data_IF_285882671468
#
_entry.id   IF_285882671468
#
_cell.length_a   1.000
_cell.length_b   1.000
_cell.length_c   1.000
_cell.angle_alpha   90.00
_cell.angle_beta   90.00
_cell.angle_gamma   90.00
#
_symmetry.space_group_name_H-M   'P 1'
#
loop_
_entity.id
_entity.type
_entity.pdbx_description
1 polymer ?
#
# COMPACT_ATOMS: atom_id res chain seq x y z
N UNK A 1 -37.07 28.61 -2.06
CA UNK A 1 -35.85 28.29 -2.04
C UNK A 1 -34.42 29.01 -2.23
N UNK A 2 -33.79 29.21 -0.96
CA UNK A 2 -32.90 29.90 -1.49
C UNK A 2 -32.24 28.77 -2.51
N UNK A 3 -31.65 29.38 -3.94
CA UNK A 3 -30.57 28.94 -4.85
C UNK A 3 -29.44 28.56 -4.35
N UNK A 4 -28.75 27.39 -3.94
CA UNK A 4 -27.68 26.37 -3.62
C UNK A 4 -26.43 27.15 -4.62
N UNK A 5 -25.79 27.93 -4.08
CA UNK A 5 -24.52 28.38 -4.65
C UNK A 5 -23.31 26.93 -4.86
N UNK A 6 -23.69 26.39 -6.10
CA UNK A 6 -22.57 25.22 -5.83
C UNK A 6 -21.01 25.32 -5.62
N UNK A 7 -20.55 24.80 -5.08
CA UNK A 7 -18.99 24.99 -4.30
C UNK A 7 -18.00 23.93 -5.08
N UNK A 8 -17.10 24.36 -5.20
CA UNK A 8 -16.29 23.29 -5.47
C UNK A 8 -15.20 23.03 -4.22
N UNK A 9 -15.40 21.86 -3.83
CA UNK A 9 -14.61 21.13 -2.34
C UNK A 9 -13.98 20.62 -2.77
N UNK A 10 -12.38 20.54 -1.84
CA UNK A 10 -11.43 19.99 -1.89
C UNK A 10 -11.84 19.30 -0.29
N UNK A 11 -11.35 17.80 0.05
CA UNK A 11 -11.49 16.96 0.91
C UNK A 11 -9.89 16.54 1.53
N UNK A 12 -9.24 16.73 2.36
CA UNK A 12 -8.28 15.93 2.97
C UNK A 12 -8.37 15.17 4.41
N UNK A 13 -8.16 13.85 4.61
CA UNK A 13 -8.41 12.76 5.14
C UNK A 13 -6.64 12.53 5.74
N UNK A 14 -6.55 12.53 7.12
CA UNK A 14 -5.54 12.42 7.62
C UNK A 14 -5.96 11.40 9.11
N UNK A 15 -5.18 10.04 8.87
CA UNK A 15 -5.23 8.91 9.82
C UNK A 15 -3.77 8.93 10.16
N UNK A 16 -3.68 10.06 11.53
CA UNK A 16 -2.95 9.69 12.73
C UNK A 16 -3.49 8.44 13.95
N UNK A 17 -1.76 8.82 14.21
CA UNK A 17 -2.02 7.15 15.57
C UNK A 17 -3.33 7.59 16.83
N UNK A 18 -3.42 8.85 16.57
CA UNK A 18 -4.63 9.36 18.38
C UNK A 18 -5.59 9.77 17.72
N UNK A 19 -5.42 10.35 16.24
CA UNK A 19 -7.11 11.05 16.16
C UNK A 19 -6.83 10.92 14.15
N UNK A 20 -8.21 10.81 14.15
CA UNK A 20 -8.39 10.88 12.49
C UNK A 20 -8.87 12.02 12.20
N UNK A 21 -8.44 12.94 11.35
CA UNK A 21 -8.92 14.06 10.83
C UNK A 21 -9.48 14.22 9.36
N UNK A 22 -10.39 15.19 9.16
CA UNK A 22 -10.85 15.51 7.63
C UNK A 22 -11.29 17.08 7.67
N UNK A 23 -10.53 17.51 7.00
CA UNK A 23 -10.46 19.24 6.49
C UNK A 23 -11.11 19.31 5.41
N UNK A 24 -11.93 19.99 5.40
CA UNK A 24 -12.70 20.59 3.85
C UNK A 24 -12.40 22.12 3.51
N UNK A 25 -11.94 22.17 1.95
CA UNK A 25 -11.02 23.26 1.82
C UNK A 25 -12.20 24.00 0.67
N UNK A 26 -12.34 25.44 0.25
CA UNK A 26 -13.04 25.86 -0.66
C UNK A 26 -11.63 25.77 -2.25
N UNK A 27 -11.77 25.50 -3.86
CA UNK A 27 -11.17 24.70 -4.13
C UNK A 27 -10.87 26.23 -5.20
N UNK A 28 -11.32 27.16 -4.71
CA UNK A 28 -11.51 28.61 -5.32
C UNK A 28 -10.22 29.79 -4.64
N UNK A 29 -11.09 29.72 -3.21
CA UNK A 29 -10.71 30.61 -2.53
C UNK A 29 -9.16 30.31 -1.53
N UNK A 30 -9.27 28.76 -1.63
CA UNK A 30 -8.10 28.03 -1.14
C UNK A 30 -8.43 28.30 0.55
N UNK A 31 -9.50 28.53 1.09
CA UNK A 31 -9.46 28.53 2.69
C UNK A 31 -10.25 27.99 3.10
N UNK A 32 -10.12 26.88 4.20
CA UNK A 32 -10.91 26.32 5.15
C UNK A 32 -12.09 26.73 5.37
N UNK A 33 -12.90 25.73 4.61
CA UNK A 33 -13.98 25.83 5.36
C UNK A 33 -14.66 24.74 6.48
N UNK A 34 -14.14 23.90 6.37
CA UNK A 34 -14.60 22.51 7.70
C UNK A 34 -13.19 21.63 8.07
N UNK A 35 -13.81 21.54 9.32
CA UNK A 35 -12.74 20.44 9.81
C UNK A 35 -13.78 19.61 10.69
N UNK A 36 -13.32 18.49 10.76
CA UNK A 36 -13.79 17.25 12.13
C UNK A 36 -12.39 16.62 12.27
N UNK A 37 -12.54 16.23 13.58
CA UNK A 37 -11.70 15.06 14.41
C UNK A 37 -12.50 14.10 15.19
N UNK A 38 -11.63 13.13 14.72
CA UNK A 38 -12.81 11.79 15.87
C UNK A 38 -11.33 10.72 16.36
N UNK A 39 -11.60 10.46 17.77
CA UNK A 39 -10.37 9.48 18.27
C UNK A 39 -9.95 8.24 17.30
N UNK A 40 -8.73 8.22 16.69
CA UNK A 40 -8.40 7.22 16.12
C UNK A 40 -9.05 5.53 16.28
N UNK A 41 -9.86 4.95 15.81
CA UNK A 41 -10.29 4.03 16.31
C UNK A 41 -9.28 2.76 16.38
N UNK A 42 -8.28 2.56 17.21
CA UNK A 42 -7.97 0.93 17.00
C UNK A 42 -8.36 0.10 17.37
N UNK A 43 -9.34 0.18 18.29
CA UNK A 43 -10.19 -1.22 18.93
C UNK A 43 -11.45 -1.59 18.62
N UNK A 44 -11.62 -0.72 17.52
CA UNK A 44 -13.03 -0.93 16.47
C UNK A 44 -12.77 -2.27 15.87
N UNK A 45 -14.07 -3.01 15.61
CA UNK A 45 -13.80 -4.08 14.71
C UNK A 45 -13.34 -3.91 13.52
N UNK A 46 -13.93 -2.70 12.88
CA UNK A 46 -13.61 -2.26 11.47
C UNK A 46 -11.82 -1.22 11.47
N UNK A 47 -11.37 -1.05 12.77
CA UNK A 47 -10.12 -0.93 12.80
C UNK A 47 -10.22 0.94 12.94
N UNK A 48 -8.93 1.46 12.13
CA UNK A 48 -9.09 2.76 11.88
C UNK A 48 -10.10 3.08 11.01
N UNK A 49 -10.77 2.43 10.50
CA UNK A 49 -11.91 2.48 9.21
C UNK A 49 -13.00 3.15 9.76
N UNK A 50 -13.21 3.15 10.95
CA UNK A 50 -15.22 3.78 11.26
C UNK A 50 -14.29 5.20 11.76
N UNK A 51 -13.24 5.52 12.48
CA UNK A 51 -12.56 7.00 12.47
C UNK A 51 -12.58 7.42 11.21
N UNK A 52 -11.95 7.12 9.95
CA UNK A 52 -12.06 7.61 8.75
C UNK A 52 -13.93 7.97 8.30
N UNK A 53 -14.70 6.65 8.29
CA UNK A 53 -15.87 7.41 8.11
C UNK A 53 -16.84 8.78 8.87
N UNK A 54 -16.71 8.37 9.91
CA UNK A 54 -17.32 9.23 10.83
C UNK A 54 -16.64 10.78 10.87
N UNK A 55 -15.01 10.93 11.08
CA UNK A 55 -14.57 12.48 10.27
C UNK A 55 -14.99 12.81 9.27
N UNK A 56 -15.18 12.12 8.02
CA UNK A 56 -15.21 12.48 6.87
C UNK A 56 -16.94 13.19 6.68
N UNK A 57 -17.89 11.80 6.72
CA UNK A 57 -19.39 11.96 7.07
C UNK A 57 -19.56 13.60 8.07
N UNK A 58 -19.09 13.68 9.15
CA UNK A 58 -19.28 14.62 10.23
C UNK A 58 -18.47 15.83 9.45
N UNK A 59 -17.55 15.90 8.55
CA UNK A 59 -16.85 16.92 8.25
C UNK A 59 -18.32 17.31 6.77
N UNK A 60 -18.66 16.81 6.16
CA UNK A 60 -19.56 16.64 5.40
C UNK A 60 -21.20 17.60 5.66
N UNK A 61 -21.47 16.94 6.83
CA UNK A 61 -22.55 17.32 7.41
C UNK A 61 -22.80 18.68 8.24
N UNK A 62 -21.63 18.92 9.46
CA UNK A 62 -21.24 20.06 9.90
C UNK A 62 -21.31 21.56 9.25
N UNK A 63 -20.68 20.81 7.76
CA UNK A 63 -20.22 22.18 6.93
C UNK A 63 -21.20 22.41 5.99
N UNK A 64 -22.53 21.42 5.74
CA UNK A 64 -23.58 21.49 4.84
C UNK A 64 -22.68 21.19 2.83
N UNK A 65 -21.97 20.19 3.23
CA UNK A 65 -21.29 20.60 1.91
C UNK A 65 -21.91 19.01 1.59
N UNK A 66 -22.41 19.15 0.04
CA UNK A 66 -23.14 18.32 -0.40
C UNK A 66 -22.16 17.26 -1.27
N UNK A 67 -22.48 15.90 -1.59
CA UNK A 67 -21.59 15.27 -2.38
C UNK A 67 -21.38 15.78 -3.75
N UNK A 68 -22.20 16.50 -4.80
CA UNK A 68 -21.99 16.68 -5.94
C UNK A 68 -20.74 18.08 -5.67
N UNK A 69 -20.71 18.92 -4.49
CA UNK A 69 -19.46 19.64 -3.90
C UNK A 69 -18.46 18.99 -4.17
N UNK A 70 -18.10 17.66 -3.83
CA UNK A 70 -17.22 17.12 -3.89
C UNK A 70 -15.91 17.55 -4.80
N UNK A 71 -14.90 17.91 -5.33
CA UNK A 71 -14.25 17.54 -6.48
C UNK A 71 -13.18 17.22 -6.07
N UNK A 72 -12.15 16.67 -5.23
CA UNK A 72 -11.22 16.12 -5.00
C UNK A 72 -11.31 15.29 -3.47
N UNK A 73 -10.59 14.16 -3.08
CA UNK A 73 -10.46 13.53 -2.04
C UNK A 73 -9.46 13.00 -1.56
N UNK A 74 -8.51 13.47 -1.06
CA UNK A 74 -7.05 12.86 -0.51
C UNK A 74 -7.02 12.33 0.86
N UNK A 75 -6.26 11.10 0.59
CA UNK A 75 -6.11 10.22 2.26
C UNK A 75 -4.74 10.52 2.06
N UNK A 76 -3.68 11.04 3.18
CA UNK A 76 -2.63 10.53 3.97
C UNK A 76 -2.26 9.32 4.06
N UNK A 77 -0.72 9.01 3.93
CA UNK A 77 -0.27 8.08 3.94
C UNK A 77 0.28 7.67 5.34
N UNK A 78 0.32 8.50 6.32
CA UNK A 78 0.66 8.48 8.07
C UNK A 78 0.63 7.35 8.42
N UNK A 79 -0.40 6.38 8.57
CA UNK A 79 -0.52 5.14 8.76
C UNK A 79 0.91 3.94 7.76
N UNK A 80 1.37 4.44 6.74
CA UNK A 80 2.44 3.55 6.57
C UNK A 80 3.57 4.01 7.56
N UNK A 81 3.99 5.36 8.08
CA UNK A 81 4.95 5.43 8.87
C UNK A 81 4.72 4.54 10.42
N UNK A 82 3.59 4.78 10.63
CA UNK A 82 3.13 4.24 11.74
C UNK A 82 3.22 3.11 11.83
N UNK A 83 3.20 2.14 11.05
CA UNK A 83 3.07 0.64 10.79
C UNK A 83 4.49 0.10 11.06
N UNK A 84 5.95 1.02 10.38
CA UNK A 84 7.19 0.92 10.71
C UNK A 84 7.45 1.21 12.31
N UNK A 85 6.95 2.59 13.00
CA UNK A 85 7.31 2.46 13.93
C UNK A 85 6.66 2.15 14.83
N UNK A 86 5.53 1.18 15.15
CA UNK A 86 4.95 0.23 15.83
C UNK A 86 5.11 -1.20 15.44
N UNK A 87 5.67 -1.58 14.44
CA UNK A 87 6.12 -3.31 14.13
C UNK A 87 4.68 -3.71 13.38
N UNK A 88 3.89 -3.02 12.96
CA UNK A 88 2.60 -3.92 12.67
C UNK A 88 3.00 -4.06 11.01
N UNK A 89 3.70 -4.90 10.80
CA UNK A 89 4.22 -4.99 9.43
C UNK A 89 3.77 -6.43 8.96
N UNK A 90 3.80 -6.82 7.74
CA UNK A 90 3.47 -7.88 7.22
C UNK A 90 4.53 -8.79 7.01
N UNK A 91 4.75 -10.06 6.95
CA UNK A 91 5.75 -11.00 6.74
C UNK A 91 5.75 -10.95 6.09
N UNK A 92 7.10 -11.51 4.68
CA UNK A 92 7.25 -10.89 3.39
C UNK A 92 8.28 -12.58 2.98
N UNK A 93 7.72 -12.67 1.88
CA UNK A 93 8.14 -14.15 1.17
C UNK A 93 8.55 -13.25 -0.71
N UNK A 94 10.01 -14.08 -0.65
CA UNK A 94 10.83 -13.42 -1.90
C UNK A 94 10.37 -14.67 -2.95
N UNK A 95 10.00 -14.34 -3.91
CA UNK A 95 10.26 -15.70 -4.52
C UNK A 95 11.37 -14.61 -6.15
N UNK A 96 12.56 -15.31 -6.33
CA UNK A 96 14.14 -14.90 -6.45
C UNK A 96 14.30 -15.27 -7.96
N UNK A 97 14.09 -15.12 -8.90
CA UNK A 97 14.42 -15.43 -10.33
C UNK A 97 15.73 -15.15 -10.76
N UNK A 98 16.74 -16.07 -11.27
CA UNK A 98 17.93 -15.72 -12.23
C UNK A 98 18.06 -17.06 -13.06
N UNK A 99 19.16 -16.55 -13.98
CA UNK A 99 19.53 -17.65 -15.12
C UNK A 99 20.43 -18.63 -14.01
N UNK A 100 21.01 -19.67 -14.85
CA UNK A 100 21.60 -20.74 -14.38
C UNK A 100 23.45 -20.62 -14.53
N UNK A 101 24.61 -21.29 -14.00
CA UNK A 101 25.49 -21.27 -13.79
C UNK A 101 26.08 -20.46 -12.63
N UNK A 102 26.95 -19.40 -12.62
CA UNK A 102 27.39 -18.46 -11.97
C UNK A 102 26.68 -17.80 -11.86
N UNK A 103 26.33 -17.10 -12.38
CA UNK A 103 25.27 -15.71 -12.75
C UNK A 103 24.20 -15.87 -11.44
N UNK A 104 23.35 -17.12 -11.93
CA UNK A 104 22.34 -17.58 -11.09
C UNK A 104 22.60 -18.09 -9.85
N UNK A 105 23.69 -18.64 -9.33
CA UNK A 105 24.74 -18.30 -8.41
C UNK A 105 24.77 -17.25 -7.45
N UNK A 106 25.62 -16.35 -7.81
CA UNK A 106 25.88 -14.51 -7.06
C UNK A 106 24.35 -14.25 -7.09
N UNK A 107 23.08 -13.96 -8.41
CA UNK A 107 21.79 -13.55 -8.09
C UNK A 107 21.42 -14.60 -6.71
N UNK A 108 21.39 -15.49 -6.12
CA UNK A 108 20.91 -16.53 -5.32
C UNK A 108 20.94 -16.00 -4.33
N UNK A 109 22.54 -15.74 -3.98
CA UNK A 109 23.10 -15.10 -2.54
C UNK A 109 22.64 -13.70 -2.38
N UNK A 110 22.14 -12.59 -3.47
CA UNK A 110 21.54 -11.12 -3.45
C UNK A 110 20.04 -11.51 -3.50
N UNK A 111 19.81 -12.04 -3.82
CA UNK A 111 18.18 -12.10 -3.05
C UNK A 111 17.68 -12.89 -2.19
N UNK A 112 18.70 -13.78 -1.75
CA UNK A 112 18.45 -14.04 -0.01
C UNK A 112 18.41 -13.38 1.06
N UNK A 113 17.75 -12.32 0.81
CA UNK A 113 16.83 -11.08 2.33
C UNK A 113 17.54 -11.98 3.61
N UNK A 114 17.89 -11.54 4.66
CA UNK A 114 17.97 -12.12 5.81
C UNK A 114 16.43 -10.73 6.55
N UNK A 115 15.97 -11.06 7.73
CA UNK A 115 15.17 -10.24 8.10
C UNK A 115 15.40 -8.88 8.16
N UNK A 116 14.48 -8.12 8.20
CA UNK A 116 15.42 -6.55 7.70
C UNK A 116 14.70 -5.85 9.15
N UNK A 117 15.36 -5.44 9.92
CA UNK A 117 15.62 -4.72 11.22
C UNK A 117 14.94 -3.46 11.24
N UNK A 118 14.04 -3.21 11.34
CA UNK A 118 13.22 -1.77 11.86
C UNK A 118 13.79 -0.75 13.20
N UNK A 119 13.90 -1.65 14.58
CA UNK A 119 14.13 -1.14 15.62
C UNK A 119 14.99 -2.20 16.56
N UNK A 120 16.33 -1.88 16.57
CA UNK A 120 17.16 -3.00 17.31
C UNK A 120 16.83 -3.17 18.58
N UNK A 121 15.95 -1.72 19.02
CA UNK A 121 16.25 -1.83 20.76
C UNK A 121 14.95 -2.58 20.96
N UNK A 122 14.08 -2.40 20.37
CA UNK A 122 12.92 -3.42 20.91
C UNK A 122 12.53 -4.61 20.01
N UNK A 123 13.56 -5.08 19.40
CA UNK A 123 13.44 -6.06 18.44
C UNK A 123 12.55 -6.64 17.09
N UNK A 124 12.34 -4.62 16.51
CA UNK A 124 11.12 -4.65 15.73
C UNK A 124 12.08 -5.32 14.32
N UNK A 125 10.80 -6.30 13.66
CA UNK A 125 11.93 -6.64 12.05
C UNK A 125 10.61 -6.93 11.47
N UNK A 126 10.84 -6.90 9.65
CA UNK A 126 9.98 -7.52 9.17
C UNK A 126 10.90 -8.81 8.97
N UNK A 127 9.82 -10.27 8.81
CA UNK A 127 10.52 -11.07 8.72
C UNK A 127 10.33 -11.61 7.28
N UNK A 128 11.34 -12.25 6.59
CA UNK A 128 12.12 -11.83 5.26
C UNK A 128 12.15 -13.91 5.09
N UNK A 129 11.04 -14.91 4.13
CA UNK A 129 11.41 -16.18 3.99
C UNK A 129 11.88 -15.88 2.25
N UNK A 130 12.45 -16.43 1.73
CA UNK A 130 12.54 -16.68 0.40
C UNK A 130 13.16 -17.94 -0.28
N UNK A 131 12.39 -18.11 -1.37
CA UNK A 131 12.18 -18.95 -2.35
C UNK A 131 13.15 -18.71 -3.88
N UNK A 132 13.44 -19.73 -4.72
CA UNK A 132 14.21 -19.50 -5.50
C UNK A 132 13.89 -20.26 -6.78
N UNK A 133 13.87 -19.95 -8.03
CA UNK A 133 13.29 -20.41 -9.23
C UNK A 133 14.67 -19.86 -10.34
N UNK A 134 15.13 -21.03 -10.86
CA UNK A 134 15.61 -21.13 -12.38
C UNK A 134 14.92 -20.57 -13.21
N UNK A 135 15.20 -19.73 -14.45
CA UNK A 135 14.42 -18.58 -15.13
C UNK A 135 14.05 -19.68 -16.14
N UNK A 136 14.84 -21.14 -16.03
CA UNK A 136 14.63 -22.23 -17.35
C UNK A 136 13.29 -22.89 -16.99
N UNK A 137 13.30 -23.01 -15.18
CA UNK A 137 12.32 -23.52 -14.93
C UNK A 137 10.81 -22.54 -14.78
N UNK A 138 10.94 -21.93 -14.94
CA UNK A 138 9.58 -20.59 -14.61
C UNK A 138 8.87 -21.01 -15.56
N UNK A 139 7.54 -21.95 -14.48
CA UNK A 139 6.37 -22.36 -14.81
C UNK A 139 5.17 -21.61 -14.07
N UNK A 140 3.72 -21.78 -14.79
CA UNK A 140 3.19 -20.89 -13.55
C UNK A 140 2.71 -21.96 -12.03
N UNK A 141 2.97 -23.65 -12.49
CA UNK A 141 2.74 -24.61 -11.75
C UNK A 141 3.85 -24.32 -10.71
N UNK A 142 5.07 -24.42 -10.95
CA UNK A 142 6.52 -23.71 -10.19
C UNK A 142 6.47 -22.57 -9.00
N UNK A 143 5.72 -21.53 -9.99
CA UNK A 143 5.71 -20.35 -9.34
C UNK A 143 4.11 -20.64 -8.09
N UNK A 144 3.50 -21.52 -8.22
CA UNK A 144 2.09 -21.40 -7.17
C UNK A 144 2.68 -22.14 -6.21
N UNK A 145 3.96 -23.29 -6.21
CA UNK A 145 4.81 -24.10 -5.44
C UNK A 145 5.47 -23.20 -4.36
N UNK A 146 6.12 -22.48 -5.38
CA UNK A 146 7.31 -21.56 -4.12
C UNK A 146 6.09 -20.46 -3.59
N UNK A 147 5.05 -19.82 -4.08
CA UNK A 147 4.03 -19.04 -3.51
C UNK A 147 3.64 -20.06 -2.19
N UNK A 148 3.01 -21.44 -2.51
CA UNK A 148 2.32 -22.08 -1.45
C UNK A 148 3.73 -22.27 0.15
N UNK A 149 4.70 -22.66 -0.63
CA UNK A 149 5.98 -22.86 0.49
C UNK A 149 5.85 -21.86 0.99
N UNK A 150 5.76 -20.87 0.63
CA UNK A 150 6.42 -19.13 1.33
C UNK A 150 5.27 -18.56 2.48
N UNK A 151 3.62 -19.10 1.82
CA UNK A 151 2.42 -18.73 2.54
C UNK A 151 2.89 -19.98 3.60
N UNK A 152 3.24 -21.30 3.56
CA UNK A 152 3.30 -21.98 4.66
C UNK A 152 3.92 -21.73 5.71
N UNK A 153 5.27 -20.99 5.37
CA UNK A 153 6.18 -20.76 6.36
C UNK A 153 6.22 -19.82 7.16
N UNK A 154 4.90 -18.80 6.96
CA UNK A 154 4.23 -17.52 7.68
C UNK A 154 4.29 -16.64 6.70
N UNK A 155 4.58 -16.22 5.42
CA UNK A 155 4.07 -15.07 4.62
C UNK A 155 3.24 -14.75 4.33
N UNK A 156 3.08 -13.24 4.44
CA UNK A 156 1.42 -12.68 4.18
C UNK A 156 1.85 -12.03 2.63
N UNK A 157 3.08 -11.32 2.46
CA UNK A 157 3.01 -10.95 1.24
C UNK A 157 3.57 -11.56 0.38
N UNK A 158 3.62 -11.13 -1.04
CA UNK A 158 5.17 -11.74 -1.74
C UNK A 158 5.46 -10.67 -2.51
N UNK A 159 6.84 -11.14 -2.69
CA UNK A 159 7.94 -10.16 -3.31
C UNK A 159 8.34 -10.64 -4.91
N UNK A 160 8.15 -10.35 -5.86
CA UNK A 160 8.58 -10.98 -7.00
C UNK A 160 10.04 -10.33 -7.73
N UNK A 161 11.09 -10.56 -7.39
CA UNK A 161 12.47 -10.11 -8.01
C UNK A 161 13.82 -11.21 -9.05
N UNK A 162 13.59 -10.40 -10.01
CA UNK A 162 14.36 -10.93 -11.38
C UNK A 162 15.74 -10.40 -10.88
N UNK A 163 17.01 -10.61 -11.36
CA UNK A 163 18.27 -10.06 -11.41
C UNK A 163 18.06 -9.82 -13.10
N UNK A 164 18.17 -8.77 -13.52
CA UNK A 164 18.31 -8.26 -14.59
C UNK A 164 16.63 -7.92 -14.96
N UNK A 165 15.98 -7.63 -14.08
CA UNK A 165 14.24 -7.27 -14.02
C UNK A 165 14.01 -6.26 -14.80
N UNK A 166 15.15 -4.71 -14.47
CA UNK A 166 14.41 -3.91 -14.88
C UNK A 166 14.86 -3.54 -16.59
N UNK A 167 15.43 -4.87 -17.28
CA UNK A 167 15.42 -4.99 -18.80
C UNK A 167 14.18 -5.43 -19.29
N UNK A 168 13.64 -6.42 -18.52
CA UNK A 168 12.18 -7.04 -18.72
C UNK A 168 11.87 -7.12 -17.39
N UNK A 169 10.38 -7.13 -17.79
CA UNK A 169 9.27 -7.66 -15.92
C UNK A 169 8.91 -8.63 -15.91
N UNK A 170 8.88 -9.60 -17.83
CA UNK A 170 7.91 -10.81 -17.85
C UNK A 170 8.20 -11.82 -16.89
N UNK A 171 8.93 -12.14 -16.31
CA UNK A 171 9.14 -13.06 -15.00
C UNK A 171 8.18 -12.51 -13.81
N UNK A 172 8.59 -11.55 -13.41
CA UNK A 172 8.51 -10.70 -11.83
C UNK A 172 6.71 -10.58 -12.40
N UNK A 173 6.35 -10.35 -13.51
CA UNK A 173 4.72 -10.00 -13.80
C UNK A 173 4.01 -11.68 -13.92
N UNK A 174 4.66 -12.73 -14.74
CA UNK A 174 4.34 -14.02 -14.62
C UNK A 174 4.05 -14.18 -12.94
N UNK A 175 4.82 -14.29 -12.01
CA UNK A 175 4.91 -14.22 -10.36
C UNK A 175 3.80 -13.58 -9.67
N UNK A 176 3.61 -12.01 -10.35
CA UNK A 176 2.60 -11.27 -9.94
C UNK A 176 1.11 -11.50 -10.48
N UNK A 177 0.93 -12.84 -11.78
CA UNK A 177 -0.31 -13.14 -11.96
C UNK A 177 -0.55 -14.32 -11.51
N UNK A 178 0.12 -14.89 -10.79
CA UNK A 178 0.26 -16.23 -9.95
C UNK A 178 -0.72 -15.70 -8.30
N UNK A 179 0.32 -15.01 -8.07
CA UNK A 179 0.08 -14.05 -6.50
C UNK A 179 -1.66 -13.51 -6.60
N UNK A 180 -1.96 -13.07 -7.51
CA UNK A 180 -3.17 -12.57 -7.57
C UNK A 180 -4.12 -13.03 -7.46
N UNK A 181 -4.02 -14.05 -8.60
CA UNK A 181 -4.86 -15.38 -8.61
C UNK A 181 -5.24 -16.12 -7.30
N UNK A 182 -4.43 -16.24 -6.57
CA UNK A 182 -4.52 -16.92 -5.18
C UNK A 182 -5.16 -15.26 -4.10
N UNK A 183 -5.38 -14.24 -4.39
CA UNK A 183 -5.48 -13.38 -3.42
C UNK A 183 -4.20 -12.87 -2.49
N UNK A 184 -2.99 -12.70 -2.50
CA UNK A 184 -2.23 -12.59 -2.07
C UNK A 184 -1.63 -11.08 -2.59
N UNK A 185 -1.41 -10.63 -1.87
CA UNK A 185 -1.04 -8.77 -2.14
C UNK A 185 0.80 -9.26 -2.19
N UNK A 186 0.73 -8.69 -3.71
CA UNK A 186 2.11 -9.07 -4.06
C UNK A 186 2.94 -7.77 -4.53
N UNK A 187 4.40 -7.47 -4.70
CA UNK A 187 5.23 -6.37 -5.27
C UNK A 187 6.47 -6.77 -6.19
N UNK A 188 6.03 -5.92 -7.66
CA UNK A 188 7.31 -6.66 -8.45
C UNK A 188 8.40 -5.67 -7.89
N UNK A 189 9.83 -6.24 -7.67
CA UNK A 189 10.94 -5.31 -7.68
C UNK A 189 11.20 -4.23 -8.32
N UNK A 190 11.19 -5.03 -9.42
CA UNK A 190 11.44 -4.05 -10.73
C UNK A 190 10.58 -2.78 -10.86
N UNK A 191 9.38 -2.79 -10.33
CA UNK A 191 8.37 -1.51 -10.87
C UNK A 191 8.62 -0.59 -9.80
N UNK A 192 8.96 -1.03 -8.47
CA UNK A 192 8.88 -0.01 -7.39
C UNK A 192 9.79 0.63 -7.80
N UNK A 193 11.23 -0.20 -8.08
CA UNK A 193 12.25 0.84 -8.24
C UNK A 193 13.41 0.09 -9.80
N UNK A 194 13.34 1.14 -10.89
CA UNK A 194 14.38 0.96 -11.85
C UNK A 194 15.70 0.49 -12.10
N UNK A 195 16.47 0.84 -10.84
CA UNK A 195 17.49 0.72 -10.18
C UNK A 195 18.39 -0.51 -10.33
N UNK A 196 19.51 -0.98 -11.52
CA UNK A 196 20.15 -2.65 -10.91
C UNK A 196 20.41 -2.94 -10.11
N UNK A 197 21.08 -2.20 -8.72
CA UNK A 197 21.43 -2.88 -7.25
C UNK A 197 20.06 -4.38 -7.18
N UNK A 198 20.60 -5.49 -7.46
CA UNK A 198 19.43 -6.14 -7.12
C UNK A 198 19.12 -6.71 -5.65
N UNK A 199 20.22 -6.63 -4.87
CA UNK A 199 19.67 -6.89 -3.54
C UNK A 199 18.98 -5.58 -2.82
N UNK A 200 19.01 -4.42 -3.00
CA UNK A 200 19.02 -3.17 -2.70
C UNK A 200 17.13 -2.97 -3.55
N UNK A 201 17.12 -3.09 -4.63
CA UNK A 201 15.91 -3.28 -5.25
C UNK A 201 15.04 -4.64 -4.50
N UNK A 202 15.18 -5.90 -4.60
CA UNK A 202 14.48 -6.63 -3.84
C UNK A 202 14.34 -5.98 -2.35
N UNK A 203 15.45 -5.36 -1.41
CA UNK A 203 15.26 -4.91 0.01
C UNK A 203 13.76 -3.61 -0.16
N UNK A 204 13.77 -2.95 -0.89
CA UNK A 204 13.12 -2.07 -0.94
C UNK A 204 11.57 -2.24 -1.44
N UNK A 205 11.56 -3.32 -2.18
CA UNK A 205 10.14 -4.21 -2.72
C UNK A 205 10.03 -5.05 -1.38
N UNK A 206 10.55 -5.54 -0.51
CA UNK A 206 10.47 -6.01 0.45
C UNK A 206 9.87 -5.53 1.92
N UNK A 207 10.49 -3.90 1.76
CA UNK A 207 9.68 -2.76 2.74
C UNK A 207 8.25 -2.33 2.19
N UNK A 208 8.39 -1.94 1.01
CA UNK A 208 7.27 -1.79 0.53
C UNK A 208 6.02 -2.41 0.21
N UNK A 209 6.41 -4.22 0.07
CA UNK A 209 5.34 -5.60 0.30
C UNK A 209 4.57 -5.35 1.93
N UNK A 210 5.81 -4.80 2.88
CA UNK A 210 5.53 -5.51 3.91
C UNK A 210 4.23 -4.67 4.97
N UNK A 211 4.07 -2.95 4.60
CA UNK A 211 2.91 -2.00 4.56
C UNK A 211 1.53 -2.81 3.96
N UNK A 212 1.93 -3.13 2.36
CA UNK A 212 0.71 -2.87 2.15
C UNK A 212 -1.02 -3.33 2.67
N UNK A 213 -1.07 -4.81 3.18
CA UNK A 213 -1.70 -4.96 3.64
C UNK A 213 -2.73 -3.85 4.58
N UNK A 214 -1.78 -3.48 5.37
CA UNK A 214 -2.32 -2.24 6.16
C UNK A 214 -2.91 -1.08 5.02
N UNK A 215 -1.55 -0.82 4.23
CA UNK A 215 -2.48 0.29 3.82
C UNK A 215 -3.50 0.29 2.73
N UNK A 216 -3.67 -1.03 2.26
CA UNK A 216 -4.46 -1.15 1.07
C UNK A 216 -6.68 -1.57 2.28
N UNK A 217 -6.13 -1.99 3.41
CA UNK A 217 -7.04 -2.10 4.39
C UNK A 217 -7.88 -0.62 4.60
N UNK A 218 -6.82 0.39 5.05
CA UNK A 218 -7.37 1.69 5.12
C UNK A 218 -8.17 2.69 3.98
N UNK A 219 -7.64 2.37 2.71
CA UNK A 219 -7.43 2.90 1.57
C UNK A 219 -8.93 2.26 1.13
N UNK A 220 -9.22 1.23 1.34
CA UNK A 220 -10.61 0.30 1.00
C UNK A 220 -12.00 1.10 1.47
N UNK A 221 -11.56 0.86 3.04
CA UNK A 221 -12.39 1.25 4.24
C UNK A 221 -13.07 2.91 4.01
N UNK A 222 -11.58 3.78 3.43
CA UNK A 222 -11.71 5.01 2.75
C UNK A 222 -12.86 5.54 1.88
N UNK A 223 -11.91 4.56 0.62
CA UNK A 223 -13.00 4.78 -0.81
C UNK A 223 -15.23 4.02 -0.32
N UNK A 224 -14.56 3.41 0.49
CA UNK A 224 -15.87 2.77 1.09
C UNK A 224 -17.24 3.94 1.24
N UNK A 225 -16.70 4.62 2.53
CA UNK A 225 -16.79 5.86 3.24
C UNK A 225 -17.09 6.68 2.17
N UNK A 226 -16.46 7.43 1.63
CA UNK A 226 -16.63 8.10 0.95
C UNK A 226 -17.69 7.64 -0.45
N UNK A 227 -17.63 6.43 -1.09
CA UNK A 227 -18.53 6.30 -2.17
C UNK A 227 -20.03 6.26 -1.25
N UNK A 228 -20.47 5.40 -0.13
CA UNK A 228 -21.25 5.75 0.83
C UNK A 228 -21.91 6.90 1.08
N UNK A 229 -21.07 8.15 1.24
CA UNK A 229 -21.59 9.34 1.29
C UNK A 229 -21.77 10.06 0.43
N UNK A 230 -21.82 9.48 -0.83
CA UNK A 230 -23.01 9.91 -2.26
C UNK A 230 -21.45 10.50 -2.77
N UNK A 231 -20.12 10.56 -2.80
CA UNK A 231 -18.86 10.73 -3.13
C UNK A 231 -18.44 10.27 -4.84
N UNK A 232 -18.68 10.17 -4.91
CA UNK A 232 -18.02 9.86 -7.35
C UNK A 232 -16.78 10.01 -7.68
N UNK A 233 -15.89 11.49 -7.14
CA UNK A 233 -14.79 11.55 -7.43
C UNK A 233 -13.45 10.62 -6.87
N UNK A 234 -12.46 10.27 -7.63
CA UNK A 234 -11.59 9.11 -7.26
C UNK A 234 -10.92 9.42 -5.79
N UNK A 235 -11.11 8.56 -5.47
CA UNK A 235 -9.54 8.93 -3.91
C UNK A 235 -8.59 8.65 -4.19
N UNK A 236 -7.60 10.19 -4.10
CA UNK A 236 -6.27 10.01 -4.01
C UNK A 236 -5.99 9.68 -2.95
N UNK A 237 -4.69 9.05 -3.11
CA UNK A 237 -3.60 8.79 -1.71
C UNK A 237 -2.30 9.39 -1.92
N UNK A 238 -1.94 10.42 -0.84
CA UNK A 238 -0.87 11.28 -1.07
C UNK A 238 0.21 10.24 -1.15
N UNK A 239 1.32 10.74 -1.43
CA UNK A 239 2.60 10.31 -1.15
C UNK A 239 3.94 10.95 -1.37
N UNK A 240 4.91 10.29 -0.56
CA UNK A 240 6.08 10.34 0.36
C UNK A 240 6.53 11.41 -0.31
N UNK A 241 6.27 11.51 -1.33
CA UNK A 241 7.28 12.53 -2.17
C UNK A 241 6.94 14.22 -2.53
N UNK A 242 5.27 14.15 -1.97
CA UNK A 242 4.26 15.24 -1.75
C UNK A 242 3.10 14.99 -2.95
N UNK A 243 3.38 14.40 -3.80
CA UNK A 243 2.64 13.82 -4.92
C UNK A 243 1.47 13.12 -4.21
N UNK A 244 0.58 12.37 -5.62
CA UNK A 244 -0.88 12.19 -5.27
C UNK A 244 -1.05 10.83 -6.22
N UNK A 245 -1.32 9.96 -5.82
CA UNK A 245 -1.62 8.80 -6.84
C UNK A 245 -3.16 8.49 -6.55
N UNK A 246 -4.01 7.74 -7.67
CA UNK A 246 -5.19 6.97 -7.82
C UNK A 246 -5.10 5.78 -6.83
N UNK A 247 -6.05 5.64 -6.19
CA UNK A 247 -6.15 4.61 -5.01
C UNK A 247 -5.40 3.22 -5.70
N UNK A 248 -6.52 3.44 -7.19
CA UNK A 248 -6.30 1.84 -7.92
C UNK A 248 -4.43 1.63 -8.41
N UNK A 249 -3.78 2.59 -8.55
CA UNK A 249 -2.09 2.57 -8.63
C UNK A 249 -1.47 2.34 -7.42
N UNK A 250 -2.50 2.29 -6.13
CA UNK A 250 -1.41 1.68 -4.93
C UNK A 250 -1.72 0.04 -4.54
N UNK A 251 -2.67 -0.55 -5.07
CA UNK A 251 -3.13 -1.68 -5.24
C UNK A 251 -2.27 -2.71 -6.37
N UNK A 252 -1.76 -1.98 -7.50
CA UNK A 252 -0.52 -2.74 -8.38
C UNK A 252 0.47 -2.58 -7.66
#
# INVERSE_FOLDING_TARGET
MAERISRAVRMGIDVGGTYTKCVAMDNETHEIIGKNQVKTTHDDKSGVAAGVVKSFQNCMRENNIAPEDVVFVAHSTTQATNAFIEGDVASVGVVGVAGGGLEGFLAKRQLALKDIVLDEKVGRMIKVYNTFIKKKMLTEDVINQNIDELLNQGSQVIVASMAFGVDSMDEEMMIHNCAEKKNVPVTMASDITKLYGLTRRTRTAAINASILPKMMMTANATESSVRAAGVTVPLMIMRGDGGVMEISEMRK
#
